data_IF_735696900608
#
_entry.id   IF_735696900608
#
_cell.length_a   1.000
_cell.length_b   1.000
_cell.length_c   1.000
_cell.angle_alpha   90.00
_cell.angle_beta   90.00
_cell.angle_gamma   90.00
#
_symmetry.space_group_name_H-M   'P 1'
#
loop_
_entity.id
_entity.type
_entity.pdbx_description
1 polymer ?
#
# COMPACT_ATOMS: atom_id res chain seq x y z
N UNK A 1 10.00 7.18 -27.03
CA UNK A 1 10.22 7.64 -26.66
C UNK A 1 10.13 7.50 -24.94
N UNK A 2 11.32 7.05 -23.95
CA UNK A 2 11.14 7.10 -22.78
C UNK A 2 11.83 8.46 -22.13
N UNK A 3 11.00 9.44 -22.52
CA UNK A 3 10.94 10.94 -21.71
C UNK A 3 11.23 10.42 -20.46
N UNK A 4 13.00 11.07 -19.94
CA UNK A 4 13.53 11.16 -18.70
C UNK A 4 12.48 11.84 -17.43
N UNK A 5 12.16 11.47 -16.64
CA UNK A 5 10.93 11.54 -15.27
C UNK A 5 11.77 13.06 -14.93
N UNK A 6 12.08 13.94 -14.34
CA UNK A 6 12.41 14.60 -13.64
C UNK A 6 11.45 16.22 -12.56
N UNK A 7 11.69 15.81 -11.47
CA UNK A 7 10.45 15.88 -10.12
C UNK A 7 9.66 15.45 -10.04
N UNK A 8 8.70 16.12 -8.69
CA UNK A 8 7.48 15.33 -8.08
C UNK A 8 6.66 14.96 -9.09
N UNK A 9 5.99 16.19 -9.81
CA UNK A 9 5.36 15.88 -11.18
C UNK A 9 4.80 14.95 -11.66
N UNK A 10 6.25 14.93 -12.39
CA UNK A 10 6.42 14.54 -13.71
C UNK A 10 6.64 12.72 -13.23
N UNK A 11 6.84 12.11 -12.00
CA UNK A 11 6.70 10.96 -11.91
C UNK A 11 5.30 10.70 -11.39
N UNK A 12 4.81 11.90 -11.00
CA UNK A 12 3.23 11.29 -10.44
C UNK A 12 2.65 11.19 -11.58
N UNK A 13 2.91 11.67 -12.69
CA UNK A 13 2.38 11.77 -14.20
C UNK A 13 2.14 10.53 -14.29
N UNK A 14 3.84 9.98 -14.98
CA UNK A 14 3.88 9.03 -15.03
C UNK A 14 3.51 7.72 -14.40
N UNK A 15 3.69 7.43 -13.00
CA UNK A 15 3.05 6.58 -12.50
C UNK A 15 1.40 6.45 -12.00
N UNK A 16 0.77 7.28 -13.04
CA UNK A 16 -0.82 7.42 -12.88
C UNK A 16 -1.14 6.99 -14.53
N UNK A 17 -0.35 7.19 -15.17
CA UNK A 17 -0.32 6.42 -16.25
C UNK A 17 -0.15 5.20 -16.70
N UNK A 18 0.42 4.23 -15.44
CA UNK A 18 0.89 3.05 -15.37
C UNK A 18 0.11 2.21 -15.12
N UNK A 19 -0.06 1.03 -14.82
CA UNK A 19 -1.54 0.08 -13.77
C UNK A 19 -1.74 0.68 -12.58
N UNK A 20 -1.20 1.44 -11.95
CA UNK A 20 -1.51 1.68 -10.29
C UNK A 20 -2.75 2.36 -10.38
N UNK A 21 -3.49 2.71 -10.87
CA UNK A 21 -4.44 3.68 -11.20
C UNK A 21 -6.01 1.92 -10.43
N UNK A 22 -5.79 1.02 -10.78
CA UNK A 22 -6.45 -0.54 -10.42
C UNK A 22 -5.95 -0.04 -8.90
N UNK A 23 -4.58 -0.40 -8.29
CA UNK A 23 -5.04 -0.12 -6.60
C UNK A 23 -5.27 1.06 -6.68
N UNK A 24 -5.51 2.35 -6.54
CA UNK A 24 -5.58 3.41 -6.58
C UNK A 24 -7.51 3.20 -6.35
N UNK A 25 -7.94 2.53 -7.19
CA UNK A 25 -9.77 2.34 -7.32
C UNK A 25 -9.89 1.73 -6.18
N UNK A 26 -9.39 0.29 -6.07
CA UNK A 26 -9.64 -0.90 -5.02
C UNK A 26 -8.94 0.08 -3.64
N UNK A 27 -8.67 1.23 -3.18
CA UNK A 27 -7.88 1.61 -2.33
C UNK A 27 -9.11 2.17 -1.93
N UNK A 28 -9.66 3.00 -2.74
CA UNK A 28 -10.65 4.07 -2.76
C UNK A 28 -11.91 3.23 -2.36
N UNK A 29 -12.60 2.00 -3.34
CA UNK A 29 -13.49 1.65 -3.23
C UNK A 29 -13.80 0.57 -1.72
N UNK A 30 -12.32 0.29 -0.95
CA UNK A 30 -12.25 -0.27 0.18
C UNK A 30 -12.60 1.19 1.43
N UNK A 31 -12.20 2.18 0.77
CA UNK A 31 -12.40 3.23 2.44
C UNK A 31 -13.85 3.89 1.96
N UNK A 32 -14.42 3.75 0.93
CA UNK A 32 -16.33 4.53 1.19
C UNK A 32 -16.40 3.35 1.98
N UNK A 33 -16.40 1.88 1.64
CA UNK A 33 -17.06 0.98 2.14
C UNK A 33 -16.89 0.85 4.11
N UNK A 34 -15.47 1.68 4.01
CA UNK A 34 -14.88 2.14 5.71
C UNK A 34 -16.27 3.12 6.27
N UNK A 35 -16.18 4.07 5.49
CA UNK A 35 -16.87 5.44 5.67
C UNK A 35 -18.04 5.76 6.02
N UNK A 36 -18.95 4.26 5.05
CA UNK A 36 -20.33 3.78 5.40
C UNK A 36 -20.84 3.31 6.88
N UNK A 37 -21.06 3.71 7.75
CA UNK A 37 -22.00 2.55 8.34
C UNK A 37 -22.91 1.76 8.55
N UNK A 38 -23.59 1.85 7.11
CA UNK A 38 -24.26 0.75 6.66
C UNK A 38 -23.89 -0.28 5.70
N UNK A 39 -22.67 -0.27 5.78
CA UNK A 39 -21.44 -1.05 4.77
C UNK A 39 -22.05 -2.84 5.29
N UNK A 40 -22.69 -3.16 4.40
CA UNK A 40 -23.13 -5.10 4.55
C UNK A 40 -22.07 -5.84 4.19
N UNK A 41 -22.05 -7.05 4.47
CA UNK A 41 -21.24 -7.90 4.04
C UNK A 41 -21.49 -8.40 2.15
N UNK A 42 -22.48 -8.14 2.50
CA UNK A 42 -22.82 -8.37 0.38
C UNK A 42 -22.25 -7.18 -0.36
N UNK A 43 -22.21 -5.87 0.34
CA UNK A 43 -21.49 -4.66 -0.09
C UNK A 43 -19.94 -5.12 -0.37
N UNK A 44 -19.12 -5.79 0.94
CA UNK A 44 -17.33 -5.78 0.40
C UNK A 44 -17.20 -7.12 -0.40
N UNK A 45 -18.50 -8.24 -0.68
CA UNK A 45 -18.48 -9.38 -1.52
C UNK A 45 -19.04 -8.89 -2.54
N UNK A 46 -19.45 -8.01 -2.97
CA UNK A 46 -19.65 -7.49 -4.22
C UNK A 46 -18.81 -6.87 -5.12
N UNK A 47 -17.68 -5.86 -4.33
CA UNK A 47 -16.71 -5.72 -4.59
C UNK A 47 -15.39 -6.10 -5.08
N UNK A 48 -15.27 -7.43 -4.51
CA UNK A 48 -14.25 -8.30 -4.01
C UNK A 48 -14.31 -9.31 -5.18
N UNK A 49 -16.06 -9.59 -5.20
CA UNK A 49 -16.28 -10.73 -6.59
C UNK A 49 -16.14 -10.09 -7.96
N UNK A 50 -16.14 -8.65 -8.05
CA UNK A 50 -15.42 -8.25 -9.90
C UNK A 50 -13.93 -8.45 -10.11
N UNK A 51 -13.56 -8.86 -9.08
CA UNK A 51 -11.87 -9.49 -9.67
C UNK A 51 -11.44 -10.79 -9.25
N UNK A 52 -11.97 -12.20 -10.39
CA UNK A 52 -11.58 -13.81 -9.93
C UNK A 52 -10.09 -13.90 -9.30
N UNK A 53 -9.14 -12.97 -9.44
CA UNK A 53 -8.12 -13.47 -9.31
C UNK A 53 -7.59 -12.62 -7.63
N UNK A 54 -8.27 -11.94 -7.51
CA UNK A 54 -8.20 -11.23 -6.06
C UNK A 54 -9.09 -12.03 -5.24
N UNK A 55 -10.50 -12.31 -5.89
CA UNK A 55 -11.38 -13.33 -4.66
C UNK A 55 -10.59 -14.39 -4.69
N UNK A 56 -10.07 -15.17 -5.34
CA UNK A 56 -9.06 -16.35 -5.46
C UNK A 56 -8.02 -16.14 -4.17
N UNK A 57 -7.24 -15.15 -4.15
CA UNK A 57 -6.36 -15.42 -2.90
C UNK A 57 -6.66 -14.48 -2.07
N UNK A 58 -7.84 -13.98 -1.81
CA UNK A 58 -8.20 -13.55 -0.85
C UNK A 58 -8.69 -14.80 0.22
N UNK A 59 -9.42 -15.83 -0.46
CA UNK A 59 -9.98 -17.00 0.15
C UNK A 59 -8.54 -17.59 0.56
N UNK A 60 -7.91 -17.73 -0.36
CA UNK A 60 -6.60 -18.37 0.02
C UNK A 60 -5.65 -18.24 1.24
N UNK A 61 -5.79 -17.15 1.78
CA UNK A 61 -5.40 -16.09 3.05
C UNK A 61 -6.81 -16.65 4.06
N UNK A 62 -7.69 -15.95 3.45
CA UNK A 62 -8.61 -16.77 4.30
C UNK A 62 -8.72 -17.87 4.83
N UNK A 63 -8.17 -19.14 4.03
CA UNK A 63 -8.12 -20.13 4.59
C UNK A 63 -6.58 -20.54 5.13
N UNK A 64 -5.69 -19.78 5.61
CA UNK A 64 -4.76 -20.10 5.91
C UNK A 64 -4.62 -20.40 7.34
N UNK A 65 -3.47 -21.36 7.76
CA UNK A 65 -3.61 -21.65 9.61
C UNK A 65 -3.79 -20.32 9.87
N UNK A 66 -3.35 -19.24 9.60
CA UNK A 66 -3.04 -18.11 10.61
C UNK A 66 -4.98 -17.32 11.20
N UNK A 67 -5.52 -17.51 9.66
CA UNK A 67 -6.85 -16.86 10.02
C UNK A 67 -7.92 -18.35 10.61
N UNK A 68 -7.53 -19.23 9.92
CA UNK A 68 -8.49 -20.65 9.96
C UNK A 68 -8.15 -21.73 10.85
N UNK A 69 -7.81 -21.64 11.59
CA UNK A 69 -7.03 -22.99 12.52
C UNK A 69 -7.86 -23.91 12.60
N UNK A 70 -9.61 -23.62 12.92
CA UNK A 70 -10.11 -24.78 12.70
C UNK A 70 -10.36 -25.73 11.68
N UNK A 71 -9.69 -25.36 10.67
CA UNK A 71 -9.41 -25.89 9.27
C UNK A 71 -10.80 -26.18 8.56
N UNK A 72 -12.11 -25.43 8.71
CA UNK A 72 -13.34 -24.70 7.94
C UNK A 72 -12.88 -25.37 6.87
N UNK A 73 -13.74 -25.43 5.84
CA UNK A 73 -13.46 -25.11 4.19
C UNK A 73 -14.06 -23.96 3.99
N UNK A 74 -13.70 -22.82 4.08
CA UNK A 74 -14.03 -21.21 3.24
C UNK A 74 -14.05 -21.20 2.33
N UNK A 75 -15.13 -21.37 1.23
CA UNK A 75 -15.26 -21.68 -0.37
C UNK A 75 -16.03 -20.35 -1.11
N UNK A 76 -16.31 -19.38 0.14
CA UNK A 76 -17.24 -17.96 -0.43
C UNK A 76 -16.91 -16.57 0.05
N UNK A 77 -16.64 -15.54 -0.26
CA UNK A 77 -16.11 -14.42 0.24
C UNK A 77 -16.63 -14.20 1.85
N UNK A 78 -18.41 -14.30 1.14
CA UNK A 78 -19.84 -13.95 2.59
C UNK A 78 -19.44 -14.90 3.73
N UNK A 79 -19.05 -16.19 2.89
CA UNK A 79 -18.43 -17.28 4.44
C UNK A 79 -17.19 -16.64 5.57
N UNK A 80 -15.97 -15.72 4.41
CA UNK A 80 -14.29 -15.92 4.96
C UNK A 80 -15.24 -14.61 5.58
N UNK A 81 -16.06 -13.59 5.29
CA UNK A 81 -16.18 -11.99 5.90
C UNK A 81 -16.64 -12.49 7.59
N UNK A 82 -17.69 -13.52 7.19
CA UNK A 82 -17.92 -14.03 8.62
C UNK A 82 -17.62 -14.79 9.61
N UNK A 83 -16.41 -15.38 9.31
CA UNK A 83 -15.97 -16.29 9.85
C UNK A 83 -14.64 -15.31 10.56
N UNK A 84 -14.08 -14.47 9.64
CA UNK A 84 -12.77 -13.88 10.08
C UNK A 84 -13.00 -12.31 10.25
N UNK A 85 -14.39 -11.80 9.73
CA UNK A 85 -14.85 -10.52 10.20
C UNK A 85 -14.34 -9.55 9.16
N UNK A 86 -15.55 -8.63 8.86
CA UNK A 86 -15.02 -7.66 7.67
C UNK A 86 -14.11 -6.95 7.34
N UNK A 87 -13.20 -6.27 8.72
CA UNK A 87 -12.10 -5.59 8.59
C UNK A 87 -10.94 -6.18 8.00
N UNK A 88 -10.86 -7.18 8.43
CA UNK A 88 -9.75 -8.45 8.24
C UNK A 88 -9.69 -8.78 6.70
N UNK A 89 -11.33 -8.98 6.68
CA UNK A 89 -10.91 -9.20 4.74
C UNK A 89 -10.95 -8.51 3.84
N UNK A 90 -11.08 -7.21 4.53
CA UNK A 90 -10.94 -5.56 3.85
C UNK A 90 -9.46 -5.40 3.93
N UNK A 91 -8.57 -5.54 4.88
CA UNK A 91 -7.04 -5.09 4.91
C UNK A 91 -6.09 -6.46 4.08
N UNK A 92 -7.20 -7.84 4.26
CA UNK A 92 -6.40 -8.60 3.46
C UNK A 92 -6.46 -8.51 1.91
N UNK A 93 -7.53 -8.50 1.44
CA UNK A 93 -7.75 -7.83 -0.09
C UNK A 93 -7.44 -6.22 -0.39
N UNK A 94 -7.13 -5.23 0.16
CA UNK A 94 -5.97 -4.29 0.13
C UNK A 94 -4.38 -4.51 -0.03
N UNK A 95 -3.89 -5.45 0.98
CA UNK A 95 -3.00 -6.28 0.96
C UNK A 95 -2.73 -7.25 -0.15
N UNK A 96 -3.17 -7.78 -0.99
CA UNK A 96 -3.29 -8.54 -1.95
C UNK A 96 -3.43 -7.70 -2.87
N UNK A 97 -4.25 -6.71 -3.21
CA UNK A 97 -4.16 -5.71 -4.53
C UNK A 97 -2.40 -5.09 -4.45
N UNK A 98 -2.69 -4.50 -3.49
CA UNK A 98 -1.07 -4.10 -3.43
C UNK A 98 -0.04 -4.75 -4.11
N UNK A 99 0.21 -6.02 -3.27
CA UNK A 99 1.42 -6.78 -4.36
C UNK A 99 1.05 -7.07 -5.57
N UNK A 100 -0.12 -7.02 -6.11
CA UNK A 100 -0.86 -7.79 -7.24
C UNK A 100 0.32 -6.74 -8.38
N UNK A 101 -0.53 -5.31 -7.72
CA UNK A 101 -0.22 -4.55 -8.79
C UNK A 101 1.62 -4.12 -8.65
N UNK A 102 2.19 -4.14 -8.10
CA UNK A 102 3.59 -3.84 -7.54
C UNK A 102 4.05 -5.04 -8.43
N UNK A 103 3.79 -6.05 -8.17
CA UNK A 103 5.02 -6.88 -8.27
C UNK A 103 4.06 -7.48 -9.90
N UNK A 104 2.96 -6.90 -10.99
CA UNK A 104 2.72 -7.34 -11.79
C UNK A 104 3.76 -6.81 -12.99
N UNK A 105 4.62 -6.29 -12.96
CA UNK A 105 5.77 -6.10 -14.30
C UNK A 105 7.16 -6.79 -13.78
N UNK A 106 6.91 -7.48 -13.04
CA UNK A 106 8.62 -8.27 -12.56
C UNK A 106 9.57 -7.37 -11.57
N UNK A 107 9.54 -8.12 -10.35
CA UNK A 107 9.60 -7.72 -9.61
C UNK A 107 11.69 -7.27 -9.24
N UNK A 108 11.82 -6.04 -8.87
CA UNK A 108 12.89 -6.08 -8.44
C UNK A 108 13.58 -6.91 -7.37
N UNK A 109 14.98 -6.73 -6.56
CA UNK A 109 15.35 -7.30 -5.66
C UNK A 109 14.71 -6.55 -4.54
N UNK A 110 14.91 -5.37 -4.59
CA UNK A 110 14.44 -4.27 -3.49
C UNK A 110 12.66 -4.48 -3.08
N UNK A 111 12.03 -4.34 -4.10
CA UNK A 111 10.17 -4.51 -3.76
C UNK A 111 10.00 -5.07 -2.77
N UNK A 112 10.30 -6.96 -2.48
CA UNK A 112 10.22 -7.51 -2.01
C UNK A 112 10.16 -6.83 -0.36
N UNK A 113 11.38 -7.35 -0.43
CA UNK A 113 11.97 -6.18 0.73
C UNK A 113 11.11 -5.46 1.18
N UNK A 114 10.82 -4.15 0.62
CA UNK A 114 10.47 -2.68 0.81
C UNK A 114 8.80 -3.43 1.41
N UNK A 115 8.41 -4.41 0.28
CA UNK A 115 6.62 -4.66 0.87
C UNK A 115 7.10 -5.36 1.75
N UNK A 116 7.92 -6.12 2.63
CA UNK A 116 7.79 -7.05 4.18
C UNK A 116 8.35 -5.50 4.90
N UNK A 117 8.79 -5.03 4.72
CA UNK A 117 8.89 -4.09 5.76
C UNK A 117 7.76 -3.12 5.74
N UNK A 118 6.99 -3.24 5.04
CA UNK A 118 5.75 -2.02 5.40
C UNK A 118 4.82 -2.53 5.84
N UNK A 119 4.38 -3.75 5.11
CA UNK A 119 3.58 -4.50 5.75
C UNK A 119 4.04 -4.88 7.16
N UNK A 120 5.12 -5.11 7.92
CA UNK A 120 5.50 -5.61 9.33
C UNK A 120 4.74 -4.28 9.81
N UNK A 121 5.67 -3.01 9.84
CA UNK A 121 5.59 -1.95 10.11
C UNK A 121 3.98 -1.24 10.37
N UNK A 122 3.01 -2.32 9.34
CA UNK A 122 1.79 -1.71 9.49
C UNK A 122 1.12 -2.64 10.47
N UNK A 123 1.47 -3.72 10.46
CA UNK A 123 0.94 -4.70 11.38
C UNK A 123 1.26 -4.33 12.95
N UNK A 124 2.44 -3.65 13.11
CA UNK A 124 3.00 -3.37 14.67
C UNK A 124 2.23 -1.74 14.78
N UNK A 125 1.70 -1.28 13.78
CA UNK A 125 1.43 -0.05 13.68
C UNK A 125 0.24 0.10 14.22
N UNK A 126 -1.27 -0.84 13.42
CA UNK A 126 -1.91 -1.52 13.94
C UNK A 126 -2.30 -1.94 15.70
N UNK A 127 -1.05 -2.72 15.69
CA UNK A 127 -1.22 -3.00 17.30
C UNK A 127 -1.36 -2.66 17.98
N UNK A 128 -0.06 -1.77 18.18
CA UNK A 128 0.00 -0.14 18.97
C UNK A 128 -1.37 0.74 19.26
N UNK A 129 -1.61 0.86 17.87
CA UNK A 129 -3.17 1.54 17.67
C UNK A 129 -4.45 0.93 18.64
N UNK A 130 -4.27 -0.17 18.17
CA UNK A 130 -5.10 -1.30 19.48
C UNK A 130 -5.45 -0.69 20.73
N UNK A 131 -4.24 -0.20 21.38
CA UNK A 131 -3.76 0.12 23.11
C UNK A 131 -4.34 1.72 23.00
N UNK A 132 -4.13 2.80 21.82
CA UNK A 132 -4.14 4.30 21.89
C UNK A 132 -5.20 4.63 21.09
N UNK A 133 -5.60 3.90 20.04
CA UNK A 133 -6.62 4.57 19.40
C UNK A 133 -7.30 3.27 18.89
N UNK A 134 -8.19 2.51 19.38
CA UNK A 134 -9.13 1.49 19.39
C UNK A 134 -9.62 2.13 18.22
N UNK A 135 -10.32 3.25 17.81
CA UNK A 135 -11.37 3.17 17.12
C UNK A 135 -10.72 3.46 15.60
N UNK A 136 -9.54 3.78 15.61
CA UNK A 136 -8.41 4.35 14.19
C UNK A 136 -7.54 3.29 13.64
N UNK A 137 -7.44 1.88 14.28
CA UNK A 137 -6.09 0.63 14.22
C UNK A 137 -6.31 0.42 12.43
N UNK A 138 -7.31 0.70 12.14
CA UNK A 138 -7.07 0.22 10.38
C UNK A 138 -6.88 1.39 9.82
N UNK A 139 -7.08 2.65 10.07
CA UNK A 139 -6.51 3.90 9.23
C UNK A 139 -5.10 3.95 9.28
N UNK A 140 -4.94 3.57 10.66
CA UNK A 140 -3.58 3.21 10.93
C UNK A 140 -2.73 2.24 10.19
N UNK A 141 -3.50 0.96 10.31
CA UNK A 141 -2.82 0.16 9.28
C UNK A 141 -2.24 0.85 7.97
N UNK A 142 -3.73 1.54 7.25
CA UNK A 142 -3.43 1.67 5.99
C UNK A 142 -2.37 2.64 5.70
N UNK A 143 -2.15 3.54 6.44
CA UNK A 143 -1.56 4.72 6.64
C UNK A 143 0.00 4.46 7.13
N UNK A 144 0.16 3.51 7.39
CA UNK A 144 1.54 2.88 7.85
C UNK A 144 2.29 1.97 6.22
N UNK A 145 0.59 1.18 5.99
CA UNK A 145 1.49 0.25 4.69
C UNK A 145 1.70 1.21 3.72
N UNK A 146 1.16 2.04 3.53
CA UNK A 146 1.14 3.37 2.14
C UNK A 146 2.49 4.39 2.43
N UNK A 147 2.99 3.90 3.45
CA UNK A 147 3.78 4.98 4.28
C UNK A 147 4.96 5.80 2.91
N UNK A 148 5.45 4.10 2.29
CA UNK A 148 6.85 3.82 1.57
C UNK A 148 5.90 3.82 -0.21
N UNK A 149 4.85 4.42 -0.10
CA UNK A 149 4.24 3.99 -1.44
C UNK A 149 5.14 4.63 -3.02
N UNK A 150 5.64 5.81 -2.71
CA UNK A 150 6.30 6.63 -3.46
C UNK A 150 7.82 5.92 -3.58
N UNK A 151 8.00 5.25 -3.13
CA UNK A 151 9.44 4.46 -3.23
C UNK A 151 8.49 2.82 -3.80
N UNK A 152 7.61 2.38 -3.38
CA UNK A 152 7.16 1.16 -3.57
C UNK A 152 6.89 1.41 -5.77
N UNK A 153 6.08 2.33 -5.43
CA UNK A 153 5.64 2.55 -7.01
C UNK A 153 6.52 2.45 -8.13
N UNK A 154 7.69 3.75 -7.46
CA UNK A 154 9.13 3.71 -8.23
C UNK A 154 9.76 2.64 -8.59
N UNK A 155 10.05 1.47 -7.52
CA UNK A 155 10.81 0.22 -8.06
C UNK A 155 9.74 -0.27 -8.34
N UNK A 156 8.67 -0.18 -8.41
CA UNK A 156 7.47 -1.45 -9.68
C UNK A 156 7.11 -0.82 -10.72
N UNK A 157 7.45 0.25 -11.18
CA UNK A 157 7.25 1.30 -12.57
C UNK A 157 8.84 0.32 -13.51
N UNK A 158 9.62 0.29 -13.24
CA UNK A 158 10.96 -0.23 -14.36
C UNK A 158 11.56 1.04 -15.09
N UNK A 159 11.98 0.79 -15.68
CA UNK A 159 12.60 1.75 -16.75
C UNK A 159 13.99 2.14 -16.20
N UNK A 160 15.00 2.63 -17.43
CA UNK A 160 16.00 3.08 -17.39
C UNK A 160 16.48 4.42 -15.83
N UNK A 161 15.86 5.11 -15.37
CA UNK A 161 16.22 6.11 -14.30
C UNK A 161 16.07 4.74 -12.94
N UNK A 162 15.17 3.90 -12.87
CA UNK A 162 15.29 2.78 -11.80
C UNK A 162 16.60 1.70 -11.71
N UNK A 163 16.83 1.41 -13.35
CA UNK A 163 18.17 1.29 -13.21
C UNK A 163 19.45 1.87 -12.72
N UNK A 164 19.25 3.03 -13.15
CA UNK A 164 20.44 4.11 -13.08
C UNK A 164 20.32 4.60 -10.98
N UNK A 165 19.39 4.29 -10.55
CA UNK A 165 19.06 4.60 -9.03
C UNK A 165 19.80 3.31 -8.81
N UNK A 166 19.34 2.38 -9.26
CA UNK A 166 19.93 1.14 -8.68
C UNK A 166 21.39 0.18 -8.62
N UNK A 167 21.87 1.04 -9.29
CA UNK A 167 23.47 1.17 -9.68
C UNK A 167 24.12 2.40 -8.68
N UNK A 168 23.34 3.22 -8.60
CA UNK A 168 24.14 4.34 -7.53
C UNK A 168 23.99 3.91 -6.51
N UNK A 169 23.20 3.42 -5.87
CA UNK A 169 22.85 3.12 -4.38
C UNK A 169 23.57 1.90 -4.29
N UNK A 170 24.31 0.95 -5.03
CA UNK A 170 25.27 -0.23 -5.17
C UNK A 170 26.87 0.90 -5.01
N UNK A 171 27.14 1.65 -4.77
CA UNK A 171 27.99 2.21 -4.90
C UNK A 171 28.58 2.59 -3.45
N UNK A 172 29.93 1.94 -2.89
CA UNK A 172 30.05 1.93 -1.09
C UNK A 172 30.44 3.17 -0.60
N UNK A 173 29.71 3.86 0.49
CA UNK A 173 29.44 5.33 0.97
C UNK A 173 28.58 6.16 0.54
N UNK A 174 27.54 6.00 -0.82
CA UNK A 174 26.45 6.62 -1.51
C UNK A 174 25.68 7.30 -0.65
N UNK A 175 25.61 8.77 -0.10
CA UNK A 175 24.24 8.93 0.63
C UNK A 175 23.09 8.72 -0.64
N UNK A 176 22.26 7.79 0.18
CA UNK A 176 20.78 7.11 -0.53
C UNK A 176 19.53 8.52 -1.06
N UNK A 177 19.68 9.28 0.27
CA UNK A 177 18.85 10.64 0.17
C UNK A 177 19.50 11.65 -1.47
N UNK A 178 20.90 11.53 -1.47
CA UNK A 178 21.25 12.72 -2.12
C UNK A 178 21.43 11.60 -3.60
N UNK A 179 21.51 10.57 -4.31
CA UNK A 179 21.49 9.74 -4.97
C UNK A 179 19.94 9.50 -5.57
N UNK A 180 18.87 9.71 -4.68
CA UNK A 180 17.39 9.60 -5.07
C UNK A 180 17.05 10.77 -5.69
N UNK A 181 17.44 11.93 -4.80
CA UNK A 181 17.45 13.37 -5.17
C UNK A 181 17.58 13.54 -6.81
N UNK A 182 19.23 13.05 -6.72
CA UNK A 182 19.82 13.24 -8.32
C UNK A 182 19.31 13.10 -9.52
N UNK A 183 18.49 11.36 -9.28
CA UNK A 183 18.15 10.66 -10.05
C UNK A 183 16.49 11.11 -10.32
N UNK A 184 15.88 11.60 -9.76
CA UNK A 184 14.51 11.69 -9.27
C UNK A 184 14.08 13.17 -9.74
N UNK A 185 15.13 13.90 -9.06
CA UNK A 185 14.68 15.29 -8.84
C UNK A 185 13.81 15.47 -8.04
N UNK A 186 13.72 15.36 -6.98
CA UNK A 186 12.89 14.75 -5.69
C UNK A 186 12.97 13.79 -4.41
N UNK A 187 12.14 13.60 -3.14
CA UNK A 187 12.58 12.37 -2.51
C UNK A 187 11.48 11.64 -2.33
N UNK A 188 11.62 10.33 -2.11
CA UNK A 188 10.86 9.23 -2.27
C UNK A 188 9.25 10.01 -1.43
N UNK A 189 9.99 10.57 -0.20
CA UNK A 189 8.91 11.29 0.60
C UNK A 189 7.62 12.13 -0.42
N UNK A 190 8.34 13.38 -0.83
CA UNK A 190 7.20 14.41 -1.35
C UNK A 190 6.91 13.21 -2.69
N UNK A 191 7.02 12.34 -3.38
CA UNK A 191 6.75 11.27 -4.42
C UNK A 191 5.35 10.70 -3.55
N UNK A 192 5.41 9.92 -2.12
CA UNK A 192 4.52 9.60 -1.37
C UNK A 192 3.51 10.48 -1.20
N UNK A 193 3.81 11.51 -0.53
CA UNK A 193 2.95 12.89 -0.46
C UNK A 193 2.00 13.02 -1.61
N UNK A 194 2.76 13.18 -2.72
CA UNK A 194 1.93 13.35 -4.13
C UNK A 194 1.16 12.72 -4.31
N UNK A 195 1.61 11.19 -4.91
CA UNK A 195 0.46 10.00 -5.00
C UNK A 195 -1.06 9.79 -4.03
N UNK A 196 -0.11 9.77 -2.29
CA UNK A 196 -1.08 9.99 -1.52
C UNK A 196 -2.21 10.93 -1.77
N UNK A 197 -2.10 11.93 -2.15
CA UNK A 197 -3.02 13.15 -2.44
C UNK A 197 -3.90 12.95 -3.77
N UNK A 198 -3.08 12.49 -4.73
CA UNK A 198 -3.06 12.29 -6.48
C UNK A 198 -4.75 11.00 -6.19
N UNK A 199 -4.32 10.46 -5.61
CA UNK A 199 -5.11 8.60 -5.37
C UNK A 199 -6.28 9.18 -4.08
N UNK A 200 -6.26 10.38 -3.64
CA UNK A 200 -7.31 10.64 -2.89
C UNK A 200 -7.22 9.40 -1.90
N UNK A 201 -5.82 8.81 -0.86
CA UNK A 201 -5.79 7.73 -0.19
C UNK A 201 -6.42 7.91 1.05
N UNK A 202 -7.27 9.06 1.18
CA UNK A 202 -7.15 9.22 2.95
C UNK A 202 -6.90 10.41 3.77
N UNK A 203 -7.45 10.73 4.24
CA UNK A 203 -6.87 11.94 5.42
C UNK A 203 -5.60 11.72 6.39
N UNK A 204 -5.93 9.96 6.98
CA UNK A 204 -5.00 9.78 8.02
C UNK A 204 -3.69 9.37 7.10
N UNK A 205 -3.04 9.15 5.56
CA UNK A 205 -2.27 8.54 4.79
C UNK A 205 -1.26 10.00 4.40
N UNK A 206 -2.78 11.20 4.28
CA UNK A 206 -1.30 12.70 4.70
C UNK A 206 -0.89 12.93 5.95
N UNK A 207 -1.30 12.70 7.03
CA UNK A 207 -0.98 12.64 8.02
C UNK A 207 0.29 12.16 8.47
N UNK A 208 0.45 11.17 8.12
CA UNK A 208 1.12 10.37 8.23
C UNK A 208 3.22 10.99 7.80
N UNK A 209 2.91 11.60 6.83
CA UNK A 209 4.12 12.68 6.16
C UNK A 209 4.01 13.84 6.73
N UNK A 210 3.22 14.11 8.48
CA UNK A 210 3.58 15.84 8.74
C UNK A 210 4.33 15.47 9.95
N UNK A 211 6.09 15.81 9.39
CA UNK A 211 7.13 16.00 10.50
C UNK A 211 6.68 16.19 11.60
N UNK A 212 6.83 15.40 12.66
CA UNK A 212 6.49 15.64 14.34
C UNK A 212 7.24 17.25 14.65
N UNK A 213 6.10 17.57 14.93
CA UNK A 213 6.39 19.18 15.82
C UNK A 213 6.99 19.20 16.69
N UNK A 214 8.41 19.68 16.89
CA UNK A 214 9.36 19.64 18.03
C UNK A 214 8.58 19.99 19.22
N UNK A 215 7.88 18.94 20.04
CA UNK A 215 7.46 19.25 21.75
C UNK A 215 8.61 20.11 22.43
N UNK A 216 7.98 21.66 22.32
CA UNK A 216 8.30 22.56 23.45
C UNK A 216 8.67 21.81 24.32
N UNK A 217 10.05 22.03 25.03
CA UNK A 217 10.62 21.48 26.12
C UNK A 217 9.38 22.17 27.42
N UNK A 218 8.44 21.53 28.37
CA UNK A 218 8.08 21.80 29.40
C UNK A 218 8.68 22.07 30.38
#
# INVERSE_FOLDING_TARGET
MDGRCYGAQAWIDRLNDSELPALAAVVTDMQQLAASESSSVQDLAAVLLRDASLTSKVLRVANSSYYNPACEDIRTISRAIVLIGFESIRLISLSVSLIDGLLSRGPRYQLPELLARSFHAAVQARNIAGYVLSKHQEEVFIAALLHHIGELAFWGCGGDQVDELDDALAEPGVDADAAVRKVLGTSFEQLTQGLVKHWNLGPVASLAHVPASPKSPA
#
